data_IF_762728320728
#
_entry.id   IF_762728320728
#
_cell.length_a   1.000
_cell.length_b   1.000
_cell.length_c   1.000
_cell.angle_alpha   90.00
_cell.angle_beta   90.00
_cell.angle_gamma   90.00
#
_symmetry.space_group_name_H-M   'P 1'
#
loop_
_entity.id
_entity.type
_entity.pdbx_description
1 polymer ?
#
# COMPACT_ATOMS: atom_id res chain seq x y z
N UNK A 1 28.52 -22.54 -8.60
CA UNK A 1 27.08 -21.88 -8.71
C UNK A 1 27.59 -20.45 -8.56
N UNK A 2 27.03 -19.46 -9.27
CA UNK A 2 27.88 -18.33 -9.85
C UNK A 2 26.63 -17.00 -9.14
N UNK A 3 27.26 -16.45 -7.90
CA UNK A 3 26.73 -15.46 -7.37
C UNK A 3 26.35 -14.46 -8.30
N UNK A 4 25.15 -13.95 -8.00
CA UNK A 4 24.04 -13.16 -8.16
C UNK A 4 24.64 -11.90 -7.15
N UNK A 5 25.19 -10.94 -7.50
CA UNK A 5 25.70 -9.48 -7.13
C UNK A 5 24.62 -8.49 -8.01
N UNK A 6 23.64 -8.10 -6.14
CA UNK A 6 22.57 -7.31 -6.44
C UNK A 6 22.83 -5.98 -6.34
N UNK A 7 22.55 -5.34 -7.12
CA UNK A 7 22.74 -3.36 -6.64
C UNK A 7 21.67 -2.68 -5.37
N UNK A 8 22.64 -1.65 -4.80
CA UNK A 8 21.85 -1.57 -3.26
C UNK A 8 20.91 -1.00 -3.71
N UNK A 9 19.75 -1.01 -2.52
CA UNK A 9 18.55 -0.04 -3.27
C UNK A 9 18.44 0.71 -1.57
N UNK A 10 18.47 1.90 -1.48
CA UNK A 10 18.20 3.19 -0.44
C UNK A 10 16.82 2.38 0.21
N UNK A 11 17.04 2.42 1.34
CA UNK A 11 15.49 2.20 2.87
C UNK A 11 15.41 3.25 3.64
N UNK A 12 14.48 3.37 4.01
CA UNK A 12 14.10 4.22 5.02
C UNK A 12 13.64 3.25 6.22
N UNK A 13 14.18 3.50 7.50
CA UNK A 13 14.38 3.09 8.75
C UNK A 13 13.53 4.16 9.30
N UNK A 14 11.99 4.26 9.91
CA UNK A 14 11.59 5.59 10.63
C UNK A 14 11.55 5.04 11.85
N UNK A 15 11.59 4.14 12.74
CA UNK A 15 11.68 4.07 13.50
C UNK A 15 12.74 2.32 14.09
N UNK A 16 13.51 2.48 15.09
CA UNK A 16 13.99 0.99 15.07
C UNK A 16 14.61 1.03 17.10
N UNK A 17 14.08 0.10 17.66
CA UNK A 17 14.11 -0.27 19.31
C UNK A 17 14.59 -1.62 19.61
N UNK A 18 15.88 -1.81 20.13
CA UNK A 18 16.10 -2.72 21.07
C UNK A 18 14.84 -3.34 22.30
N UNK A 19 14.42 -4.51 21.95
CA UNK A 19 13.71 -4.94 23.08
C UNK A 19 14.21 -5.99 24.34
N UNK A 20 15.18 -6.78 23.85
CA UNK A 20 15.41 -7.30 24.23
C UNK A 20 17.48 -7.90 23.75
N UNK A 21 18.20 -8.61 24.72
CA UNK A 21 18.96 -8.54 24.43
C UNK A 21 19.72 -10.09 25.48
N UNK A 22 20.25 -10.90 24.77
CA UNK A 22 20.40 -12.34 25.38
C UNK A 22 21.54 -12.80 25.05
N UNK A 23 23.16 -12.91 25.68
CA UNK A 23 24.19 -13.88 25.02
C UNK A 23 24.45 -13.56 23.62
N UNK A 24 23.95 -13.99 22.55
CA UNK A 24 24.06 -14.12 21.09
C UNK A 24 22.91 -13.79 20.54
N UNK A 25 21.42 -13.46 20.88
CA UNK A 25 20.61 -13.09 20.33
C UNK A 25 20.11 -11.41 20.91
N UNK A 26 19.46 -10.73 19.80
CA UNK A 26 19.07 -9.17 19.88
C UNK A 26 17.77 -9.50 19.28
N UNK A 27 16.70 -9.47 20.43
CA UNK A 27 15.05 -8.78 19.74
C UNK A 27 14.79 -7.27 19.30
N UNK A 28 14.87 -6.91 18.17
CA UNK A 28 14.08 -5.30 18.18
C UNK A 28 12.63 -5.59 17.51
N UNK A 29 12.54 -4.19 17.54
CA UNK A 29 11.26 -4.03 16.28
C UNK A 29 11.67 -2.96 15.76
N UNK A 30 10.76 -2.33 14.44
CA UNK A 30 11.09 -1.61 13.83
C UNK A 30 10.34 -1.16 12.60
N UNK A 31 10.04 -0.07 12.22
CA UNK A 31 9.13 0.66 11.73
C UNK A 31 9.83 0.91 10.25
N UNK A 32 9.72 0.07 8.79
CA UNK A 32 10.34 0.13 7.60
C UNK A 32 9.59 0.87 6.75
N UNK A 33 10.30 1.06 5.62
CA UNK A 33 9.40 1.74 4.16
C UNK A 33 9.40 0.18 3.57
N UNK A 34 8.71 0.39 2.07
CA UNK A 34 8.53 -0.81 1.43
C UNK A 34 10.12 -0.91 1.12
N UNK A 35 9.94 -2.34 0.35
CA UNK A 35 11.19 -2.93 -0.28
C UNK A 35 12.41 -3.35 1.03
N UNK A 36 11.90 -3.19 2.68
CA UNK A 36 13.39 -3.29 3.06
C UNK A 36 13.44 -4.79 3.79
N UNK A 37 14.42 -5.36 3.17
CA UNK A 37 15.15 -6.70 3.25
C UNK A 37 15.66 -6.70 4.72
N UNK A 38 14.73 -7.45 5.80
CA UNK A 38 15.32 -7.41 7.13
C UNK A 38 16.15 -8.58 7.63
N UNK A 39 16.21 -9.27 6.48
CA UNK A 39 17.47 -10.45 6.99
C UNK A 39 18.92 -9.83 6.05
N UNK A 40 18.79 -8.46 5.16
CA UNK A 40 19.65 -7.84 4.71
C UNK A 40 20.56 -7.22 6.00
N UNK A 41 19.42 -6.65 6.45
CA UNK A 41 19.66 -5.64 7.85
C UNK A 41 20.18 -6.42 8.69
N UNK A 42 20.00 -7.42 9.03
CA UNK A 42 20.64 -8.24 9.93
C UNK A 42 21.76 -8.68 9.92
N UNK A 43 22.35 -9.55 8.39
CA UNK A 43 23.21 -9.66 7.80
C UNK A 43 24.38 -8.10 7.86
N UNK A 44 24.24 -7.22 8.15
CA UNK A 44 24.44 -5.86 7.79
C UNK A 44 25.00 -5.32 9.28
N UNK A 45 24.25 -5.18 9.89
CA UNK A 45 24.23 -5.55 11.78
C UNK A 45 25.47 -6.28 12.25
N UNK A 46 25.76 -7.48 11.81
CA UNK A 46 26.69 -8.71 12.31
C UNK A 46 28.15 -8.26 11.45
N UNK A 47 27.82 -7.92 10.18
CA UNK A 47 29.67 -7.65 9.71
C UNK A 47 29.55 -6.33 9.89
N UNK A 48 28.97 -4.90 10.70
CA UNK A 48 29.21 -3.82 11.30
C UNK A 48 29.71 -4.05 12.91
N UNK A 49 29.74 -5.23 13.35
CA UNK A 49 29.85 -5.79 14.05
C UNK A 49 31.02 -6.59 14.51
N UNK A 50 31.57 -6.58 13.36
CA UNK A 50 32.32 -7.83 12.86
C UNK A 50 32.64 -9.16 13.21
N UNK A 51 31.16 -9.65 13.26
CA UNK A 51 30.74 -10.65 12.98
C UNK A 51 29.73 -11.31 11.82
N UNK A 52 28.73 -12.46 12.45
CA UNK A 52 27.87 -12.61 11.24
C UNK A 52 26.45 -12.82 11.88
N UNK A 53 25.72 -12.30 11.40
CA UNK A 53 24.24 -12.50 12.05
C UNK A 53 22.92 -12.41 11.21
N UNK A 54 22.20 -13.27 11.51
CA UNK A 54 20.61 -13.92 10.64
C UNK A 54 19.83 -13.66 11.36
N UNK A 55 18.63 -13.57 10.77
CA UNK A 55 17.11 -13.54 11.51
C UNK A 55 16.83 -15.15 11.42
N UNK A 56 16.46 -15.30 12.73
CA UNK A 56 15.69 -16.52 13.74
C UNK A 56 14.25 -16.61 13.62
N UNK A 57 13.88 -15.58 14.16
CA UNK A 57 12.60 -14.85 14.16
C UNK A 57 11.87 -13.60 13.07
N UNK A 58 10.91 -13.74 12.86
CA UNK A 58 10.60 -12.30 12.19
C UNK A 58 9.05 -12.45 11.89
N UNK A 59 8.10 -11.75 12.75
CA UNK A 59 6.82 -11.26 12.86
C UNK A 59 6.53 -9.84 12.08
N UNK A 60 5.66 -9.94 11.06
CA UNK A 60 5.17 -8.31 10.76
C UNK A 60 3.89 -8.05 11.22
N UNK A 61 4.15 -7.41 12.12
CA UNK A 61 2.80 -6.57 13.13
C UNK A 61 2.03 -6.01 11.96
N UNK A 62 2.83 -5.15 11.17
CA UNK A 62 1.66 -4.10 10.33
C UNK A 62 1.80 -4.31 9.08
N UNK A 63 1.31 -3.60 8.19
CA UNK A 63 1.29 -3.05 6.70
C UNK A 63 -0.11 -1.83 6.82
N UNK A 64 0.88 -0.81 6.60
CA UNK A 64 0.04 0.73 6.93
C UNK A 64 -0.64 0.52 7.81
N UNK A 65 -2.45 0.60 7.74
CA UNK A 65 -3.23 0.54 8.83
C UNK A 65 -3.63 -1.04 8.95
N UNK A 66 -3.44 -2.17 8.34
CA UNK A 66 -3.55 -3.35 8.97
C UNK A 66 -2.56 -3.34 9.49
N UNK A 67 -3.44 -4.74 11.06
CA UNK A 67 -2.24 -4.89 12.38
C UNK A 67 -2.82 -6.13 12.48
N UNK A 68 -1.49 -6.76 12.84
CA UNK A 68 -2.44 -8.49 13.36
C UNK A 68 -2.85 -8.88 14.12
N UNK A 69 -3.18 -8.08 15.40
CA UNK A 69 -4.19 -8.03 15.73
C UNK A 69 -5.69 -8.17 15.20
N UNK A 70 -5.93 -7.66 13.92
CA UNK A 70 -7.07 -7.61 13.10
C UNK A 70 -6.94 -8.68 11.87
N UNK A 71 -5.80 -9.99 12.28
CA UNK A 71 -5.84 -10.93 11.05
C UNK A 71 -6.60 -11.79 12.06
N UNK A 72 -6.84 -12.70 10.62
CA UNK A 72 -7.51 -14.03 11.22
C UNK A 72 -6.50 -15.28 10.95
N UNK A 73 -6.39 -16.21 11.59
CA UNK A 73 -5.75 -17.45 11.23
C UNK A 73 -6.14 -17.89 10.15
N UNK A 74 -5.02 -18.74 9.22
CA UNK A 74 -5.56 -19.70 8.37
C UNK A 74 -6.62 -21.11 8.59
N UNK A 75 -6.12 -21.35 9.63
CA UNK A 75 -7.15 -22.77 10.45
C UNK A 75 -9.00 -22.17 10.72
N UNK A 76 -8.69 -20.94 11.37
CA UNK A 76 -10.10 -19.98 11.37
C UNK A 76 -10.36 -19.85 10.01
N UNK A 77 -9.89 -19.43 9.35
CA UNK A 77 -10.52 -19.05 7.74
C UNK A 77 -10.77 -20.27 7.37
N UNK A 78 -10.54 -21.41 7.02
CA UNK A 78 -10.89 -22.14 6.51
C UNK A 78 -12.34 -22.69 6.92
N UNK A 79 -12.20 -22.53 8.26
CA UNK A 79 -13.76 -23.23 9.00
C UNK A 79 -15.16 -22.04 8.60
N UNK A 80 -14.40 -20.58 8.69
CA UNK A 80 -15.13 -19.28 8.38
C UNK A 80 -15.79 -19.59 7.06
N UNK A 81 -14.90 -19.78 6.09
CA UNK A 81 -15.64 -19.79 4.51
C UNK A 81 -16.92 -20.56 4.28
N UNK A 82 -17.35 -21.29 5.23
CA UNK A 82 -18.50 -21.99 5.43
C UNK A 82 -19.78 -21.47 5.74
N UNK A 83 -19.66 -20.68 6.22
CA UNK A 83 -19.95 -19.88 7.60
C UNK A 83 -20.88 -19.05 6.40
N UNK A 84 -21.79 -18.44 6.35
CA UNK A 84 -22.95 -17.04 5.82
C UNK A 84 -22.32 -16.15 5.89
N UNK A 85 -21.44 -15.64 6.98
CA UNK A 85 -20.86 -14.52 7.47
C UNK A 85 -19.18 -14.46 6.64
N UNK A 86 -18.48 -15.29 6.33
CA UNK A 86 -18.01 -15.72 5.65
C UNK A 86 -17.26 -13.61 4.82
N UNK A 87 -17.77 -13.45 4.11
CA UNK A 87 -17.91 -11.63 3.81
C UNK A 87 -17.75 -10.54 5.17
N UNK A 88 -18.09 -11.45 6.07
CA UNK A 88 -17.90 -10.11 7.48
C UNK A 88 -16.05 -9.65 7.59
N UNK A 89 -15.64 -10.90 7.37
CA UNK A 89 -14.00 -10.88 7.55
C UNK A 89 -13.25 -10.17 5.82
N UNK A 90 -14.05 -9.84 5.07
CA UNK A 90 -13.18 -9.30 3.99
C UNK A 90 -13.33 -7.45 3.87
N UNK A 91 -12.55 -7.22 4.05
CA UNK A 91 -12.32 -5.86 4.46
C UNK A 91 -13.34 -4.67 3.15
N UNK A 92 -13.69 -3.96 2.83
CA UNK A 92 -13.89 -3.22 1.72
C UNK A 92 -12.71 -2.64 0.94
N UNK A 93 -12.85 -3.33 -0.37
CA UNK A 93 -11.26 -2.17 -0.66
C UNK A 93 -11.07 -0.72 -0.80
N UNK A 94 -11.96 0.47 -0.18
CA UNK A 94 -11.74 1.77 0.03
C UNK A 94 -11.00 1.61 0.95
N UNK A 95 -10.85 0.50 2.37
CA UNK A 95 -9.63 0.92 3.12
C UNK A 95 -8.18 0.72 2.93
N UNK A 96 -8.20 0.62 0.97
CA UNK A 96 -7.07 0.35 0.96
C UNK A 96 -6.63 1.84 -0.47
N UNK A 97 -7.65 1.86 -0.35
CA UNK A 97 -7.50 3.38 -1.42
C UNK A 97 -8.23 4.73 -0.64
N UNK A 98 -7.88 4.63 0.87
CA UNK A 98 -7.52 5.86 1.06
C UNK A 98 -7.03 6.90 1.65
N UNK A 99 -5.93 6.50 1.09
CA UNK A 99 -4.90 7.49 0.99
C UNK A 99 -4.62 7.44 -0.38
N UNK A 100 -5.84 7.54 -1.41
CA UNK A 100 -5.82 7.76 -2.37
C UNK A 100 -6.34 9.30 -2.61
N UNK A 101 -6.34 10.56 -3.33
CA UNK A 101 -6.72 11.48 -3.63
C UNK A 101 -8.38 11.05 -4.21
N UNK A 102 -8.99 11.09 -4.17
CA UNK A 102 -11.19 11.24 -4.52
C UNK A 102 -11.47 12.31 -5.50
N UNK A 103 -11.82 11.76 -7.09
CA UNK A 103 -12.41 12.62 -7.79
C UNK A 103 -13.63 12.40 -7.33
N UNK A 104 -14.47 13.72 -7.30
CA UNK A 104 -15.75 13.42 -7.32
C UNK A 104 -16.52 13.26 -8.92
N UNK A 105 -17.41 12.54 -9.42
CA UNK A 105 -17.45 12.39 -10.79
C UNK A 105 -19.58 12.27 -10.94
N UNK A 106 -19.46 12.85 -12.03
CA UNK A 106 -21.17 12.65 -12.33
C UNK A 106 -21.62 10.97 -12.96
N UNK A 107 -22.68 10.61 -12.78
CA UNK A 107 -23.07 9.36 -13.43
C UNK A 107 -22.62 9.17 -15.47
N UNK A 108 -22.87 9.78 -15.83
CA UNK A 108 -22.31 9.86 -17.18
C UNK A 108 -20.78 9.86 -17.05
N UNK A 109 -19.87 10.69 -16.67
CA UNK A 109 -18.56 10.28 -16.46
C UNK A 109 -18.00 8.81 -16.00
N UNK A 110 -19.09 8.51 -14.77
CA UNK A 110 -18.84 7.01 -14.36
C UNK A 110 -18.91 5.69 -15.58
N UNK A 111 -20.02 6.48 -16.18
CA UNK A 111 -20.37 5.54 -17.34
C UNK A 111 -19.20 5.19 -18.40
N UNK A 112 -18.52 6.62 -19.19
CA UNK A 112 -17.47 6.47 -19.91
C UNK A 112 -16.30 5.97 -19.62
N UNK A 113 -16.07 5.82 -18.05
CA UNK A 113 -14.72 5.30 -17.32
C UNK A 113 -15.30 3.68 -17.50
N UNK A 114 -16.31 3.05 -16.78
CA UNK A 114 -16.73 2.03 -16.88
C UNK A 114 -16.43 1.24 -18.40
N UNK A 115 -16.51 1.84 -19.55
CA UNK A 115 -15.91 1.94 -20.85
C UNK A 115 -14.77 2.14 -21.15
N UNK A 116 -13.77 2.48 -20.31
CA UNK A 116 -12.77 2.71 -20.65
C UNK A 116 -11.99 4.04 -21.08
N UNK A 117 -13.32 4.95 -21.21
CA UNK A 117 -13.34 6.18 -21.66
C UNK A 117 -12.85 7.23 -21.00
N UNK A 118 -11.99 8.88 -21.90
CA UNK A 118 -11.58 9.77 -21.24
C UNK A 118 -12.49 10.63 -21.18
N UNK A 119 -12.60 11.75 -20.09
CA UNK A 119 -13.75 12.84 -20.15
C UNK A 119 -12.71 14.19 -19.54
N UNK A 120 -13.26 15.13 -20.17
CA UNK A 120 -12.31 16.70 -19.84
C UNK A 120 -12.86 17.05 -18.60
N UNK A 121 -12.05 17.58 -17.44
CA UNK A 121 -12.66 17.98 -16.01
C UNK A 121 -12.84 19.74 -16.28
N UNK A 122 -13.92 20.69 -15.72
CA UNK A 122 -13.70 21.80 -15.61
C UNK A 122 -12.40 22.23 -15.17
N UNK A 123 -12.25 24.03 -15.34
CA UNK A 123 -11.17 24.60 -14.76
C UNK A 123 -11.41 24.13 -13.27
N UNK A 124 -12.12 24.57 -12.76
CA UNK A 124 -12.81 24.13 -10.77
C UNK A 124 -12.52 23.26 -10.27
N UNK A 125 -13.29 21.97 -10.91
CA UNK A 125 -12.60 20.50 -10.28
C UNK A 125 -11.31 19.75 -10.75
N UNK A 126 -10.25 20.42 -12.16
CA UNK A 126 -9.16 20.30 -11.92
C UNK A 126 -8.30 20.87 -11.23
N UNK A 127 -8.25 22.12 -10.88
CA UNK A 127 -7.84 22.56 -9.28
C UNK A 127 -8.03 22.06 -8.57
N UNK A 128 -8.73 22.16 -7.93
CA UNK A 128 -9.30 21.16 -6.52
C UNK A 128 -8.60 19.55 -6.88
N UNK A 129 -8.79 18.57 -7.55
CA UNK A 129 -8.06 18.06 -7.44
C UNK A 129 -6.74 17.90 -7.33
N UNK A 130 -6.29 18.62 -8.39
CA UNK A 130 -4.92 18.78 -8.38
C UNK A 130 -3.85 19.67 -6.69
N UNK A 131 -4.76 19.72 -6.37
CA UNK A 131 -4.40 20.70 -5.15
C UNK A 131 -4.97 19.49 -3.85
N UNK A 132 -5.36 18.73 -3.70
CA UNK A 132 -5.81 17.02 -3.14
C UNK A 132 -4.27 16.22 -3.59
N UNK A 133 -4.25 16.25 -5.17
CA UNK A 133 -2.91 15.02 -5.23
C UNK A 133 -1.74 15.98 -4.95
N UNK A 134 -1.62 16.72 -5.05
CA UNK A 134 -0.74 17.77 -4.57
C UNK A 134 0.17 17.29 -3.36
N UNK A 135 -0.67 17.28 -2.41
CA UNK A 135 -0.35 16.97 -0.77
C UNK A 135 -0.09 15.97 -0.94
N UNK A 136 0.09 14.33 -1.93
CA UNK A 136 0.24 13.20 -1.84
C UNK A 136 1.48 12.79 -2.96
N UNK A 137 1.73 13.55 -3.89
CA UNK A 137 2.74 13.22 -4.71
C UNK A 137 2.90 14.55 -5.52
N UNK A 138 3.85 15.11 -6.01
CA UNK A 138 4.14 16.27 -6.47
C UNK A 138 4.34 15.90 -7.79
N UNK A 139 4.97 14.62 -8.62
CA UNK A 139 5.07 14.57 -9.38
C UNK A 139 3.61 14.10 -10.80
N UNK A 140 3.78 14.98 -11.70
CA UNK A 140 2.29 14.73 -13.03
C UNK A 140 3.18 13.38 -13.67
N UNK A 141 1.88 12.18 -13.78
CA UNK A 141 0.59 12.57 -13.92
C UNK A 141 0.10 12.13 -12.81
N UNK A 142 -1.24 12.84 -12.32
CA UNK A 142 -1.83 12.91 -11.05
C UNK A 142 -2.72 11.63 -11.04
N UNK A 143 -2.40 10.57 -10.60
CA UNK A 143 -3.34 9.39 -10.00
C UNK A 143 -4.21 9.65 -8.98
N UNK A 144 -5.22 9.45 -9.04
CA UNK A 144 -6.72 9.34 -8.14
C UNK A 144 -8.22 8.82 -8.48
N UNK A 145 -8.60 8.34 -7.34
CA UNK A 145 -9.91 7.46 -7.34
C UNK A 145 -10.83 8.45 -7.47
N UNK A 146 -11.42 8.11 -8.89
CA UNK A 146 -12.80 8.33 -9.35
C UNK A 146 -13.66 7.82 -8.53
N UNK A 147 -14.57 8.67 -8.00
CA UNK A 147 -16.03 7.82 -7.33
C UNK A 147 -17.20 8.48 -7.39
N UNK A 148 -18.50 7.82 -7.82
CA UNK A 148 -20.00 8.59 -7.83
C UNK A 148 -20.09 8.16 -6.36
N UNK A 149 -20.69 8.83 -5.32
CA UNK A 149 -21.35 8.95 -4.19
C UNK A 149 -20.42 8.42 -3.52
N UNK A 150 -20.73 7.12 -2.77
CA UNK A 150 -19.36 6.67 -1.90
C UNK A 150 -18.87 5.63 -2.79
N UNK A 151 -19.33 5.36 -4.28
CA UNK A 151 -19.21 3.83 -5.24
C UNK A 151 -17.57 4.19 -5.91
N UNK A 152 -16.88 3.60 -4.99
CA UNK A 152 -15.58 3.79 -6.11
C UNK A 152 -15.81 3.14 -7.87
N UNK A 153 -15.48 4.37 -8.67
CA UNK A 153 -15.53 3.34 -9.92
C UNK A 153 -13.94 3.16 -10.49
N UNK A 154 -13.25 4.33 -10.82
CA UNK A 154 -11.76 3.55 -11.24
C UNK A 154 -10.43 4.34 -10.49
N UNK A 155 -9.68 4.13 -10.47
CA UNK A 155 -8.21 4.51 -10.53
C UNK A 155 -7.88 5.40 -11.59
N UNK A 156 -8.20 6.70 -11.97
CA UNK A 156 -7.91 7.39 -12.88
C UNK A 156 -6.25 8.23 -12.74
N UNK A 157 -5.85 8.98 -14.10
CA UNK A 157 -5.01 9.62 -14.31
C UNK A 157 -5.51 10.71 -14.73
N UNK A 158 -4.75 11.92 -14.14
CA UNK A 158 -5.51 13.57 -14.82
C UNK A 158 -4.00 13.86 -15.37
N UNK A 159 -4.42 14.58 -16.73
CA UNK A 159 -3.00 14.86 -17.45
C UNK A 159 -3.77 16.49 -18.13
N UNK A 160 -3.18 17.61 -17.43
CA UNK A 160 -4.00 18.64 -18.04
C UNK A 160 -5.19 18.48 -17.46
N UNK A 161 -6.25 18.43 -18.34
CA UNK A 161 -7.58 18.34 -17.35
C UNK A 161 -8.31 17.35 -18.03
N UNK A 162 -7.76 16.48 -19.31
CA UNK A 162 -8.24 14.82 -19.64
C UNK A 162 -8.21 13.89 -18.38
N UNK A 163 -9.10 13.20 -17.92
CA UNK A 163 -9.05 12.35 -16.72
C UNK A 163 -9.60 11.08 -18.09
N UNK A 164 -8.24 9.80 -17.45
CA UNK A 164 -8.20 8.89 -18.08
C UNK A 164 -8.15 7.42 -17.26
N UNK A 165 -8.91 6.37 -17.71
CA UNK A 165 -9.06 4.95 -16.71
C UNK A 165 -7.44 4.76 -16.65
N UNK A 166 -7.40 4.11 -15.54
CA UNK A 166 -5.65 3.12 -15.31
C UNK A 166 -6.45 1.98 -14.98
N UNK A 167 -7.57 1.77 -13.99
CA UNK A 167 -8.21 0.47 -13.51
C UNK A 167 -9.73 0.78 -13.30
N UNK A 168 -9.91 0.66 -14.26
CA UNK A 168 -11.37 0.38 -13.53
C UNK A 168 -11.80 -0.82 -12.36
N UNK A 169 -12.51 -0.76 -11.59
CA UNK A 169 -13.15 -1.25 -10.31
C UNK A 169 -14.15 -1.88 -11.01
N UNK A 170 -14.69 -3.68 -10.98
CA UNK A 170 -15.74 -4.13 -11.43
C UNK A 170 -16.07 -4.53 -9.45
N UNK A 171 -16.60 -3.78 -9.14
CA UNK A 171 -17.23 -4.17 -7.28
C UNK A 171 -18.55 -4.37 -7.50
#
# INVERSE_FOLDING_TARGET
MTDIVLTPREVMISKFEITDHAGQQTTFTMQCGKGTYIRALARDIGRALGSAAHVVFLERRAVGRFKIENAIDLDFFEKAVYDARACDYVIPVMTVLDDIPALAITEQEAQKLRFGQTFNLDDDRSHIFLALASASDQTAPFTGLAAFGEQPIALVRLEKQIVSPVRVLNL
#
